data_IF_266934815709
#
_entry.id   IF_266934815709
#
_cell.length_a   1.000
_cell.length_b   1.000
_cell.length_c   1.000
_cell.angle_alpha   90.00
_cell.angle_beta   90.00
_cell.angle_gamma   90.00
#
_symmetry.space_group_name_H-M   'P 1'
#
loop_
_entity.id
_entity.type
_entity.pdbx_description
1 polymer ?
#
# COMPACT_ATOMS: atom_id res chain seq x y z
N UNK A 1 37.44 -0.83 -8.52
CA UNK A 1 36.32 -1.48 -9.10
C UNK A 1 34.87 -0.58 -8.93
N UNK A 2 34.25 0.01 -9.73
CA UNK A 2 33.09 0.64 -9.46
C UNK A 2 32.25 -0.50 -9.72
N UNK A 3 31.09 -0.44 -8.43
CA UNK A 3 30.39 -1.49 -8.72
C UNK A 3 29.14 -1.65 -9.98
N UNK A 4 29.07 -2.73 -10.67
CA UNK A 4 27.62 -2.30 -11.39
C UNK A 4 26.52 -2.19 -11.25
N UNK A 5 25.78 -1.92 -12.04
CA UNK A 5 24.62 -1.03 -11.29
C UNK A 5 23.44 -2.55 -11.42
N UNK A 6 23.39 -3.33 -12.05
CA UNK A 6 22.77 -5.01 -11.74
C UNK A 6 23.52 -5.10 -10.19
N UNK A 7 24.65 -5.23 -10.29
CA UNK A 7 25.25 -5.82 -8.53
C UNK A 7 24.48 -4.97 -7.65
N UNK A 8 24.64 -4.00 -7.31
CA UNK A 8 23.61 -2.91 -6.60
C UNK A 8 22.27 -3.35 -6.65
N UNK A 9 21.85 -3.21 -7.97
CA UNK A 9 19.97 -3.86 -7.59
C UNK A 9 20.00 -5.04 -7.14
N UNK A 10 20.94 -5.91 -7.58
CA UNK A 10 20.62 -7.53 -6.74
C UNK A 10 20.90 -7.18 -4.88
N UNK A 11 21.75 -6.74 -4.60
CA UNK A 11 21.97 -6.63 -3.21
C UNK A 11 21.24 -5.89 -2.86
N UNK A 12 20.05 -4.80 -3.55
CA UNK A 12 19.34 -3.89 -2.92
C UNK A 12 18.42 -4.80 -2.41
N UNK A 13 17.89 -5.98 -3.20
CA UNK A 13 16.67 -7.02 -3.37
C UNK A 13 17.00 -7.79 -1.78
N UNK A 14 18.16 -8.17 -2.22
CA UNK A 14 18.51 -9.19 -1.04
C UNK A 14 18.32 -8.49 0.44
N UNK A 15 18.83 -6.95 0.17
CA UNK A 15 19.02 -6.87 1.83
C UNK A 15 16.84 -6.36 1.73
N UNK A 16 16.69 -6.51 0.89
CA UNK A 16 15.03 -5.89 1.41
C UNK A 16 14.36 -7.34 1.34
N UNK A 17 15.14 -8.55 0.99
CA UNK A 17 14.28 -9.75 1.65
C UNK A 17 15.25 -10.43 3.10
N UNK A 18 16.12 -9.69 3.36
CA UNK A 18 16.71 -9.79 4.66
C UNK A 18 15.98 -9.29 5.69
N UNK A 19 15.44 -7.56 5.59
CA UNK A 19 14.93 -7.07 6.16
C UNK A 19 13.31 -7.48 6.35
N UNK A 20 12.53 -7.89 5.44
CA UNK A 20 11.24 -8.47 5.57
C UNK A 20 11.33 -9.94 6.52
N UNK A 21 11.98 -10.51 6.13
CA UNK A 21 12.35 -11.77 6.89
C UNK A 21 12.76 -11.37 7.90
N UNK A 22 13.96 -10.23 8.80
CA UNK A 22 13.86 -10.00 10.24
C UNK A 22 12.54 -8.53 10.84
N UNK A 23 11.58 -8.25 10.09
CA UNK A 23 10.78 -8.28 10.54
C UNK A 23 9.44 -9.42 10.51
N UNK A 24 9.16 -10.25 9.98
CA UNK A 24 8.62 -11.42 10.56
C UNK A 24 8.78 -11.88 11.38
N UNK A 25 10.24 -12.03 11.58
CA UNK A 25 10.47 -13.22 13.15
C UNK A 25 10.03 -11.99 14.33
N UNK A 26 10.66 -11.03 14.13
CA UNK A 26 9.96 -9.71 15.43
C UNK A 26 8.49 -9.71 15.07
N UNK A 27 7.82 -9.50 13.92
CA UNK A 27 6.08 -9.98 14.50
C UNK A 27 5.50 -11.39 14.92
N UNK A 28 6.25 -12.03 14.63
CA UNK A 28 6.22 -13.32 15.05
C UNK A 28 6.85 -13.48 16.69
N UNK A 29 7.76 -12.92 17.08
CA UNK A 29 8.08 -12.81 18.81
C UNK A 29 7.19 -11.92 19.61
N UNK A 30 6.92 -10.87 18.81
CA UNK A 30 5.75 -9.56 19.23
C UNK A 30 4.33 -10.29 19.12
N UNK A 31 3.66 -11.01 18.75
CA UNK A 31 2.65 -11.46 18.35
C UNK A 31 2.06 -12.34 19.93
N UNK A 32 3.41 -13.41 19.89
CA UNK A 32 3.34 -13.96 20.70
C UNK A 32 3.33 -13.68 21.96
N UNK A 33 4.04 -12.66 22.74
CA UNK A 33 4.16 -12.01 23.42
C UNK A 33 2.73 -11.34 23.79
N UNK A 34 2.25 -10.50 22.93
CA UNK A 34 1.02 -9.55 23.10
C UNK A 34 0.28 -10.65 23.16
N UNK A 35 0.30 -11.83 23.08
CA UNK A 35 -0.76 -12.92 22.15
C UNK A 35 -1.88 -12.52 21.45
N UNK A 36 -1.58 -12.12 20.26
CA UNK A 36 -2.31 -11.84 18.77
C UNK A 36 -2.27 -13.05 18.10
N UNK A 37 -3.54 -13.47 18.34
CA UNK A 37 -3.55 -14.73 16.92
C UNK A 37 -4.57 -14.53 15.99
N UNK A 38 -4.75 -15.54 15.13
CA UNK A 38 -5.69 -15.31 13.94
C UNK A 38 -7.03 -16.13 14.15
N UNK A 39 -7.95 -15.33 13.74
CA UNK A 39 -9.23 -15.85 12.99
C UNK A 39 -9.20 -17.10 12.59
N UNK A 40 -10.08 -17.63 12.20
CA UNK A 40 -10.40 -18.58 11.26
C UNK A 40 -10.30 -18.60 9.66
N UNK A 41 -10.58 -16.39 9.53
CA UNK A 41 -10.17 -15.79 8.21
C UNK A 41 -8.65 -15.67 8.13
N UNK A 42 -8.05 -15.72 8.72
CA UNK A 42 -6.25 -15.18 9.14
C UNK A 42 -6.28 -14.05 9.80
N UNK A 43 -7.15 -13.47 9.88
CA UNK A 43 -7.31 -11.62 10.36
C UNK A 43 -6.96 -11.45 11.60
N UNK A 44 -5.95 -11.04 11.98
CA UNK A 44 -5.52 -10.93 13.59
C UNK A 44 -6.53 -10.27 15.10
N UNK A 45 -6.87 -11.08 15.55
CA UNK A 45 -7.26 -11.05 16.85
C UNK A 45 -6.44 -11.43 18.22
N UNK A 46 -7.17 -10.85 19.50
CA UNK A 46 -6.59 -11.14 20.81
C UNK A 46 -7.00 -12.02 21.66
N UNK A 47 -6.20 -12.71 22.52
CA UNK A 47 -7.06 -13.32 23.77
C UNK A 47 -7.35 -12.61 24.45
N UNK A 48 -8.50 -12.79 25.47
CA UNK A 48 -9.74 -11.90 26.08
C UNK A 48 -8.96 -10.92 27.22
N UNK A 49 -8.02 -11.89 27.47
CA UNK A 49 -6.90 -11.07 28.72
C UNK A 49 -5.96 -10.22 28.00
N UNK A 50 -5.78 -10.51 27.09
CA UNK A 50 -4.73 -9.35 26.15
C UNK A 50 -5.52 -8.23 26.06
N UNK A 51 -6.83 -8.56 25.62
CA UNK A 51 -8.20 -7.43 25.29
C UNK A 51 -8.33 -6.71 26.49
N UNK A 52 -8.50 -7.38 27.92
CA UNK A 52 -8.51 -6.42 29.16
C UNK A 52 -7.22 -5.84 29.12
N UNK A 53 -6.08 -6.37 29.28
CA UNK A 53 -5.08 -5.17 29.42
C UNK A 53 -4.86 -4.25 28.67
N UNK A 54 -5.51 -3.88 27.56
CA UNK A 54 -5.37 -3.08 26.32
C UNK A 54 -6.67 -1.70 26.49
N UNK A 55 -7.57 -2.68 27.03
CA UNK A 55 -8.44 -1.54 27.09
C UNK A 55 -8.43 -1.04 28.95
N UNK A 56 -7.65 -1.55 29.48
CA UNK A 56 -7.59 -0.36 30.80
C UNK A 56 -6.22 0.64 30.29
N UNK A 57 -5.65 0.79 28.71
CA UNK A 57 -5.26 2.29 28.76
C UNK A 57 -5.89 2.53 27.56
N UNK A 58 -6.88 2.67 27.71
CA UNK A 58 -7.99 3.66 26.77
C UNK A 58 -8.70 4.68 27.43
N UNK A 59 -8.11 5.78 26.39
CA UNK A 59 -8.21 7.12 26.75
C UNK A 59 -9.85 7.07 26.49
N UNK A 60 -10.50 8.18 27.98
CA UNK A 60 -12.13 8.59 27.58
C UNK A 60 -12.16 9.31 26.38
N UNK A 61 -13.21 9.63 25.98
CA UNK A 61 -13.70 10.76 24.63
C UNK A 61 -13.40 12.01 25.24
N UNK A 62 -12.94 13.03 25.94
CA UNK A 62 -12.56 14.03 25.85
C UNK A 62 -12.24 15.27 25.14
N UNK A 63 -13.80 15.40 24.21
CA UNK A 63 -13.86 16.22 23.44
C UNK A 63 -13.41 17.77 23.91
N UNK A 64 -13.72 18.16 25.47
CA UNK A 64 -13.21 19.13 25.52
C UNK A 64 -11.44 19.11 25.93
N UNK A 65 -10.54 18.02 25.19
CA UNK A 65 -9.07 17.66 25.19
C UNK A 65 -8.82 18.13 23.82
N UNK A 66 -9.70 18.23 23.04
CA UNK A 66 -9.38 18.32 21.82
C UNK A 66 -8.91 19.60 21.72
N UNK A 67 -7.55 19.84 21.17
CA UNK A 67 -7.10 21.51 20.42
C UNK A 67 -8.62 21.97 19.56
N UNK A 68 -8.46 23.20 19.84
CA UNK A 68 -9.92 23.65 18.83
C UNK A 68 -9.52 23.85 17.54
N UNK A 69 -8.22 23.90 16.70
CA UNK A 69 -7.47 23.66 15.65
C UNK A 69 -8.12 22.54 14.67
N UNK A 70 -7.51 21.49 15.60
CA UNK A 70 -7.89 19.80 15.31
C UNK A 70 -9.18 19.92 15.30
N UNK A 71 -10.13 20.28 16.10
CA UNK A 71 -11.74 19.79 15.85
C UNK A 71 -12.22 20.75 14.83
N UNK A 72 -11.68 22.13 14.25
CA UNK A 72 -12.21 22.91 13.09
C UNK A 72 -11.78 22.23 11.94
N UNK A 73 -10.67 21.53 12.02
CA UNK A 73 -10.01 20.86 10.56
C UNK A 73 -10.55 19.43 10.45
N UNK A 74 -11.18 18.98 11.60
CA UNK A 74 -12.02 17.21 11.27
C UNK A 74 -13.67 17.57 9.99
N UNK A 75 -14.20 18.33 9.46
CA UNK A 75 -14.97 18.07 8.35
C UNK A 75 -13.94 18.40 7.36
N UNK A 76 -13.06 18.97 7.10
CA UNK A 76 -12.15 19.33 6.03
C UNK A 76 -11.27 17.69 6.31
N UNK A 77 -10.61 17.19 6.72
CA UNK A 77 -10.08 15.75 6.67
C UNK A 77 -11.13 14.41 6.28
N UNK A 78 -12.25 15.10 6.83
CA UNK A 78 -13.28 13.72 6.79
C UNK A 78 -14.33 14.23 5.38
N UNK A 79 -14.22 15.65 5.05
CA UNK A 79 -14.41 15.71 3.60
C UNK A 79 -13.66 15.12 2.63
N UNK A 80 -12.47 15.17 2.88
CA UNK A 80 -11.66 13.87 1.64
C UNK A 80 -12.05 12.60 1.55
N UNK A 81 -13.12 11.80 2.51
CA UNK A 81 -12.99 10.72 1.90
C UNK A 81 -14.34 10.89 0.89
N UNK A 82 -15.21 11.77 0.10
CA UNK A 82 -15.56 11.99 -0.75
C UNK A 82 -15.27 11.48 -2.30
N UNK A 83 -14.16 12.27 -2.08
CA UNK A 83 -12.36 12.37 -3.43
C UNK A 83 -11.81 11.15 -3.55
N UNK A 84 -11.73 10.60 -2.11
CA UNK A 84 -10.89 9.14 -1.97
C UNK A 84 -12.09 7.57 -2.21
N UNK A 85 -13.01 7.96 -2.15
CA UNK A 85 -14.35 7.02 -2.45
C UNK A 85 -14.50 7.35 -4.11
N UNK A 86 -14.42 8.19 -4.64
CA UNK A 86 -14.61 8.66 -6.00
C UNK A 86 -13.52 8.17 -6.81
N UNK A 87 -12.24 8.15 -6.27
CA UNK A 87 -11.10 7.58 -6.92
C UNK A 87 -11.07 6.21 -7.07
N UNK A 88 -11.61 5.52 -5.54
CA UNK A 88 -11.30 4.30 -5.35
C UNK A 88 -12.54 3.64 -6.87
N UNK A 89 -13.53 4.19 -6.74
CA UNK A 89 -14.79 3.77 -7.64
C UNK A 89 -14.12 3.93 -9.55
N UNK A 90 -13.69 4.82 -9.25
CA UNK A 90 -13.22 5.18 -10.57
C UNK A 90 -12.04 4.63 -11.16
N UNK A 91 -10.97 4.42 -10.70
CA UNK A 91 -9.65 3.29 -10.81
C UNK A 91 -10.16 1.94 -10.88
N UNK A 92 -11.30 1.39 -9.98
CA UNK A 92 -11.95 0.37 -10.07
C UNK A 92 -12.72 -0.37 -11.59
N UNK A 93 -13.51 0.83 -12.08
CA UNK A 93 -14.37 0.78 -13.11
C UNK A 93 -12.79 0.93 -14.36
N UNK A 94 -12.54 1.26 -14.11
CA UNK A 94 -10.80 2.01 -15.28
C UNK A 94 -10.27 0.40 -15.63
N UNK A 95 -9.81 -0.06 -14.18
CA UNK A 95 -9.29 -1.56 -14.13
C UNK A 95 -10.42 -2.62 -14.95
N UNK A 96 -11.43 -2.95 -14.16
CA UNK A 96 -12.02 -3.85 -14.57
C UNK A 96 -12.27 -3.44 -16.45
N UNK A 97 -12.61 -2.57 -16.63
CA UNK A 97 -12.95 -2.40 -18.78
C UNK A 97 -11.17 -2.78 -19.47
N UNK A 98 -10.52 -1.48 -18.98
CA UNK A 98 -9.13 -1.08 -19.37
C UNK A 98 -8.06 -2.82 -19.14
N UNK A 99 -8.11 -3.50 -17.96
CA UNK A 99 -7.36 -4.18 -18.02
C UNK A 99 -7.73 -5.99 -18.06
N UNK A 100 -9.30 -5.86 -18.17
CA UNK A 100 -9.79 -6.92 -19.13
C UNK A 100 -9.90 -6.88 -20.44
N UNK A 101 -9.71 -6.01 -21.08
CA UNK A 101 -9.91 -5.80 -22.38
C UNK A 101 -8.00 -5.74 -23.60
N UNK A 102 -7.20 -5.63 -22.07
CA UNK A 102 -5.66 -5.88 -22.38
C UNK A 102 -5.03 -7.26 -22.23
N UNK A 103 -6.00 -7.92 -21.91
CA UNK A 103 -5.82 -9.02 -20.79
C UNK A 103 -4.63 -9.02 -20.04
N UNK A 104 -4.64 -8.00 -18.93
CA UNK A 104 -3.37 -7.77 -18.33
C UNK A 104 -4.25 -8.06 -16.80
N UNK A 105 -3.14 -8.54 -15.81
CA UNK A 105 -3.50 -9.05 -14.16
C UNK A 105 -4.09 -7.73 -13.82
N UNK A 106 -5.36 -8.25 -13.07
CA UNK A 106 -5.98 -7.59 -12.03
C UNK A 106 -5.14 -7.33 -10.97
N UNK A 107 -4.84 -6.05 -10.26
CA UNK A 107 -4.57 -5.52 -9.01
C UNK A 107 -5.59 -5.66 -7.68
N UNK A 108 -4.88 -6.56 -7.13
CA UNK A 108 -6.13 -6.98 -6.03
C UNK A 108 -5.77 -5.93 -4.70
N UNK A 109 -7.19 -5.37 -4.74
CA UNK A 109 -7.15 -4.06 -3.77
C UNK A 109 -7.30 -4.61 -2.30
N UNK A 110 -7.67 -6.10 -1.85
CA UNK A 110 -7.29 -6.66 -0.17
C UNK A 110 -5.72 -6.18 0.12
N UNK A 111 -4.82 -6.32 -1.12
CA UNK A 111 -3.18 -6.37 -0.89
C UNK A 111 -2.89 -4.37 -0.21
N UNK A 112 -3.62 -4.21 -0.54
CA UNK A 112 -3.49 -2.37 -0.30
C UNK A 112 -4.15 -1.73 0.59
N UNK A 113 -6.13 -1.96 0.26
CA UNK A 113 -6.75 -1.48 1.44
C UNK A 113 -6.79 -2.27 2.68
N UNK A 114 -5.78 -1.99 3.61
CA UNK A 114 -5.79 -2.89 4.98
C UNK A 114 -6.62 -1.91 5.74
N UNK A 115 -7.50 -2.41 7.10
CA UNK A 115 -8.07 -1.70 7.59
C UNK A 115 -8.71 -2.76 8.79
N UNK A 116 -7.52 -3.10 9.93
CA UNK A 116 -7.45 -3.55 10.79
C UNK A 116 -7.53 -3.37 12.41
N UNK A 117 -6.68 -2.13 12.67
CA UNK A 117 -6.47 -1.15 13.67
C UNK A 117 -7.91 -1.05 14.48
N UNK A 118 -8.69 -1.01 13.81
CA UNK A 118 -10.25 -1.18 15.12
C UNK A 118 -10.39 -2.23 15.66
N UNK A 119 -9.26 -3.52 15.78
CA UNK A 119 -9.15 -4.56 16.66
C UNK A 119 -9.04 -4.31 18.03
N UNK A 120 -8.15 -2.81 17.79
CA UNK A 120 -7.03 -3.03 18.66
C UNK A 120 -8.04 -2.01 20.50
N UNK A 121 -8.01 -2.34 21.42
CA UNK A 121 -8.69 -2.58 22.43
C UNK A 121 -8.47 -0.87 23.14
N UNK A 122 -7.61 -0.73 22.89
CA UNK A 122 -6.92 0.32 23.61
C UNK A 122 -7.04 1.71 22.89
N UNK A 123 -7.76 1.51 21.95
CA UNK A 123 -8.08 2.79 21.03
C UNK A 123 -9.45 3.21 21.09
N UNK A 124 -9.78 4.61 21.80
CA UNK A 124 -11.11 4.68 21.57
C UNK A 124 -11.71 5.15 20.19
N UNK A 125 -13.07 5.38 19.68
CA UNK A 125 -14.11 5.24 18.71
C UNK A 125 -13.08 6.05 17.59
N UNK A 126 -13.10 7.45 18.29
CA UNK A 126 -12.60 8.76 17.20
C UNK A 126 -10.75 8.32 16.45
N UNK A 127 -10.23 7.33 17.36
CA UNK A 127 -9.12 6.67 17.09
C UNK A 127 -9.14 5.86 16.36
N UNK A 128 -10.32 5.10 16.49
CA UNK A 128 -10.67 4.26 15.43
C UNK A 128 -11.36 4.18 13.94
N UNK A 129 -11.99 5.28 13.73
CA UNK A 129 -12.55 6.31 12.85
C UNK A 129 -11.26 7.12 12.01
N UNK A 130 -10.41 7.89 12.80
CA UNK A 130 -8.72 8.64 12.05
C UNK A 130 -8.06 7.20 11.48
N UNK A 131 -8.16 6.31 12.03
CA UNK A 131 -7.05 5.05 11.68
C UNK A 131 -8.02 4.61 10.53
N UNK A 132 -9.17 4.17 11.11
CA UNK A 132 -9.65 4.24 9.54
C UNK A 132 -9.71 4.19 8.47
N UNK A 133 -10.15 5.86 8.41
CA UNK A 133 -9.70 7.32 7.34
C UNK A 133 -8.17 6.90 6.54
N UNK A 134 -7.46 6.94 7.22
CA UNK A 134 -5.43 7.00 7.21
C UNK A 134 -5.07 5.45 6.47
N UNK A 135 -6.31 4.62 6.80
CA UNK A 135 -5.64 3.25 6.35
C UNK A 135 -6.59 3.26 4.76
N UNK A 136 -7.72 3.75 4.75
CA UNK A 136 -8.52 3.80 3.59
C UNK A 136 -7.88 4.55 2.26
N UNK A 137 -7.47 5.89 2.98
CA UNK A 137 -7.09 6.82 2.12
C UNK A 137 -5.58 6.40 1.86
N UNK A 138 -4.84 6.18 2.15
CA UNK A 138 -3.51 5.35 2.31
C UNK A 138 -3.21 4.13 1.12
N UNK A 139 -4.28 3.52 1.62
CA UNK A 139 -4.47 2.46 0.52
C UNK A 139 -4.80 2.14 -0.60
N UNK A 140 -5.78 3.38 -0.83
CA UNK A 140 -6.63 3.55 -2.19
C UNK A 140 -5.53 4.54 -2.45
N UNK A 141 -4.64 5.12 -2.46
CA UNK A 141 -3.74 5.70 -3.15
C UNK A 141 -2.67 5.04 -3.71
N UNK A 142 -2.23 4.23 -2.77
CA UNK A 142 -1.40 2.76 -3.30
C UNK A 142 -2.23 1.88 -4.01
N UNK A 143 -2.97 1.36 -4.37
CA UNK A 143 -3.73 0.76 -5.24
C UNK A 143 -4.15 1.61 -6.54
N UNK A 144 -4.49 3.07 -6.10
CA UNK A 144 -4.93 3.79 -7.63
C UNK A 144 -3.39 3.91 -8.52
N UNK A 145 -2.16 4.00 -7.39
CA UNK A 145 -0.63 4.21 -7.81
C UNK A 145 -0.27 2.86 -8.45
N UNK A 146 -0.31 1.58 -8.17
CA UNK A 146 0.03 -0.17 -8.75
C UNK A 146 -1.10 0.27 -10.02
N UNK A 147 -2.23 0.29 -9.73
CA UNK A 147 -2.86 0.22 -11.03
C UNK A 147 -2.49 1.29 -12.16
N UNK A 148 -2.12 2.53 -12.18
CA UNK A 148 -1.25 3.12 -13.16
C UNK A 148 0.20 2.95 -13.62
N UNK A 149 0.69 2.06 -12.65
CA UNK A 149 2.02 1.84 -12.98
C UNK A 149 1.92 0.81 -13.68
N UNK A 150 1.19 -0.31 -13.86
CA UNK A 150 0.46 -0.94 -15.21
C UNK A 150 0.10 -0.64 -16.15
N UNK A 151 -0.88 0.61 -15.93
CA UNK A 151 -1.02 0.95 -17.50
C UNK A 151 0.49 1.59 -18.01
N UNK A 152 1.11 2.40 -16.86
CA UNK A 152 2.19 2.95 -17.72
C UNK A 152 3.34 1.71 -18.11
N UNK A 153 3.51 0.85 -17.65
CA UNK A 153 4.01 -0.26 -18.42
C UNK A 153 3.90 -0.85 -19.33
N UNK A 154 2.15 -0.80 -19.58
CA UNK A 154 1.85 -1.48 -20.99
C UNK A 154 1.97 -0.42 -21.86
N UNK A 155 1.53 0.96 -21.48
CA UNK A 155 1.89 2.36 -22.76
C UNK A 155 3.38 2.49 -22.97
N UNK A 156 4.15 2.57 -21.81
CA UNK A 156 5.23 3.78 -22.22
C UNK A 156 6.11 3.49 -21.04
N UNK A 157 6.75 2.05 -21.15
CA UNK A 157 7.78 1.85 -20.26
C UNK A 157 8.75 2.78 -19.98
N UNK A 158 8.90 4.11 -19.99
CA UNK A 158 10.47 4.85 -20.11
C UNK A 158 10.44 5.72 -19.03
N UNK A 159 11.40 5.71 -18.67
CA UNK A 159 11.91 6.94 -17.43
C UNK A 159 12.18 8.30 -17.55
N UNK A 160 11.66 9.23 -16.79
CA UNK A 160 11.83 10.67 -16.99
C UNK A 160 13.08 11.06 -17.15
N UNK A 161 13.01 11.87 -17.46
CA UNK A 161 14.71 12.67 -17.88
C UNK A 161 14.87 13.52 -16.17
N UNK A 162 13.55 13.50 -15.72
CA UNK A 162 13.78 14.58 -14.25
C UNK A 162 13.67 13.44 -13.30
N UNK A 163 13.98 13.92 -12.38
CA UNK A 163 14.03 12.52 -10.80
C UNK A 163 12.61 12.78 -10.28
N UNK A 164 12.39 11.63 -10.55
CA UNK A 164 10.90 11.49 -9.71
C UNK A 164 11.35 10.90 -8.45
N UNK A 165 10.25 11.51 -7.09
CA UNK A 165 10.29 11.33 -5.98
C UNK A 165 9.75 9.81 -6.09
N UNK A 166 9.75 9.13 -5.18
CA UNK A 166 8.88 7.70 -4.66
C UNK A 166 8.50 7.24 -6.28
N UNK A 167 9.45 6.94 -7.30
CA UNK A 167 8.60 5.98 -8.29
C UNK A 167 8.55 4.57 -7.82
N UNK A 168 7.18 4.09 -8.71
CA UNK A 168 7.07 2.64 -8.40
C UNK A 168 7.83 1.67 -9.02
N UNK A 169 7.94 0.68 -8.20
CA UNK A 169 9.11 -0.45 -8.03
C UNK A 169 9.52 -0.45 -9.62
N UNK A 170 8.26 -1.19 -10.86
CA UNK A 170 8.40 -1.63 -12.25
C UNK A 170 9.16 -0.55 -12.85
N UNK A 171 9.46 1.02 -12.42
CA UNK A 171 10.08 1.90 -12.47
C UNK A 171 11.78 1.85 -12.96
N UNK A 172 12.41 1.04 -11.90
CA UNK A 172 13.55 0.88 -12.36
C UNK A 172 14.06 -0.01 -13.67
N UNK A 173 12.98 -1.15 -13.96
CA UNK A 173 13.34 -1.81 -15.11
C UNK A 173 12.76 -1.01 -16.30
N UNK A 174 12.24 0.13 -16.42
CA UNK A 174 12.09 1.08 -17.15
C UNK A 174 13.20 1.26 -18.46
N UNK A 175 12.67 1.65 -19.69
CA UNK A 175 13.51 2.30 -20.62
C UNK A 175 14.59 3.41 -20.00
N UNK A 176 15.64 3.73 -20.65
CA UNK A 176 16.05 5.20 -20.39
C UNK A 176 15.62 5.94 -20.99
N UNK A 177 15.52 7.49 -20.58
CA UNK A 177 14.82 8.50 -21.29
C UNK A 177 15.84 8.94 -22.85
N UNK A 178 14.96 9.11 -23.86
CA UNK A 178 15.54 9.47 -24.94
C UNK A 178 15.92 7.85 -25.85
N UNK A 179 15.90 6.69 -25.49
CA UNK A 179 16.72 5.44 -25.97
C UNK A 179 15.42 4.59 -26.54
N UNK A 180 15.24 4.86 -27.83
CA UNK A 180 14.10 5.07 -28.85
C UNK A 180 14.38 3.18 -29.33
N UNK A 181 15.50 2.85 -29.73
CA UNK A 181 15.61 1.35 -29.83
C UNK A 181 15.28 0.11 -28.83
N UNK A 182 16.07 0.71 -27.55
CA UNK A 182 15.22 -0.19 -26.65
C UNK A 182 14.32 -0.01 -26.48
N UNK A 183 13.54 1.22 -26.68
CA UNK A 183 11.94 0.92 -26.00
C UNK A 183 11.06 -0.03 -27.10
N UNK A 184 12.17 0.18 -29.01
CA UNK A 184 11.23 -0.47 -29.70
C UNK A 184 11.55 -1.94 -29.25
N UNK A 185 12.72 -2.70 -28.88
CA UNK A 185 12.89 -3.70 -28.99
C UNK A 185 12.11 -4.41 -27.49
N UNK A 186 12.09 -3.57 -26.69
CA UNK A 186 11.16 -4.11 -25.33
C UNK A 186 10.03 -3.86 -24.42
N UNK A 187 9.14 -3.16 -25.80
CA UNK A 187 7.99 -2.85 -25.52
C UNK A 187 6.99 -3.86 -25.78
N UNK A 188 7.39 -4.95 -26.24
CA UNK A 188 6.31 -6.14 -26.41
C UNK A 188 6.55 -7.31 -25.08
N UNK A 189 7.69 -6.81 -24.53
CA UNK A 189 8.02 -7.91 -23.07
C UNK A 189 7.73 -7.20 -22.42
N UNK A 190 7.14 -5.82 -22.07
CA UNK A 190 6.85 -5.13 -20.90
C UNK A 190 5.34 -5.61 -20.98
N UNK A 191 4.40 -5.56 -21.89
CA UNK A 191 3.31 -6.15 -22.34
C UNK A 191 3.11 -7.15 -21.72
N UNK A 192 3.83 -8.50 -22.18
CA UNK A 192 3.85 -9.54 -22.01
C UNK A 192 4.01 -9.99 -20.53
N UNK A 193 4.76 -9.45 -19.62
CA UNK A 193 5.06 -9.34 -18.07
C UNK A 193 4.01 -8.74 -17.55
N UNK A 194 2.72 -8.21 -17.90
CA UNK A 194 1.82 -7.98 -17.23
C UNK A 194 0.49 -9.11 -17.63
N UNK A 195 0.10 -9.84 -18.55
CA UNK A 195 -0.60 -10.65 -18.66
C UNK A 195 -0.85 -11.72 -17.61
N UNK A 196 -2.25 -11.97 -17.71
CA UNK A 196 -2.48 -12.83 -16.72
C UNK A 196 -2.19 -15.09 -16.74
N UNK A 197 -1.18 -15.03 -16.09
CA UNK A 197 -0.78 -16.51 -16.06
C UNK A 197 0.33 -16.98 -16.16
N UNK A 198 1.75 -15.58 -15.47
CA UNK A 198 2.89 -15.86 -15.48
C UNK A 198 3.03 -16.09 -14.00
#
# INVERSE_FOLDING_TARGET
>A
MAESLEHLIDRLREVEAQIEAAFAARATDHDAKHAVERDAVGKPCFKADALRRQKVHRKTLGLARVPLPTLLTMPLIYGMVLPLVILDVSISLYQLGCFTAWDIMRVKRSDYVVIDRHRLGYLNLMQKLNCAFCGYGNGVIAYAREVTARTEQYWCPIKHALKVKGSHERYRDFQAYGDAEGYLASSGAYRERLKRGL
#
